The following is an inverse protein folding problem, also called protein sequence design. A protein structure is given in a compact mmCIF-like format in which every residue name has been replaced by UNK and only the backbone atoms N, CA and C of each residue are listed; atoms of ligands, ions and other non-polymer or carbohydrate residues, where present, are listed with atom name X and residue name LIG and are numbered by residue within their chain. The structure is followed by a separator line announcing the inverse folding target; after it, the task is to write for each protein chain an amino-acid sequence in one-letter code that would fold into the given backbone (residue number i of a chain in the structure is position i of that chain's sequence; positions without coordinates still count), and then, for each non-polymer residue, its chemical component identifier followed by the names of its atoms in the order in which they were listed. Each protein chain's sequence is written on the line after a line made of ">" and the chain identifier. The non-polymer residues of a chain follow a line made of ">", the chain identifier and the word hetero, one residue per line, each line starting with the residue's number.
data_IF_330431222001
#
_entry.id   IF_330431222001
#
_cell.length_a   1.000
_cell.length_b   1.000
_cell.length_c   1.000
_cell.angle_alpha   90.00
_cell.angle_beta   90.00
_cell.angle_gamma   90.00
#
_symmetry.space_group_name_H-M   'P 1'
#
loop_
_entity.id
_entity.type
_entity.pdbx_description
1 polymer ?
#
# COMPACT_ATOMS: atom_id res chain seq x y z
N UNK A 1 -4.28 16.07 3.54
CA UNK A 1 -4.43 15.76 2.12
C UNK A 1 -3.20 16.50 0.99
N UNK A 2 -2.43 15.64 0.43
CA UNK A 2 -1.10 16.29 -0.36
C UNK A 2 -1.73 16.07 -1.49
N UNK A 3 -1.16 16.97 -2.78
CA UNK A 3 -0.93 16.68 -4.01
C UNK A 3 -0.47 16.19 -4.76
N UNK A 4 -0.25 15.33 -6.09
CA UNK A 4 0.91 14.65 -6.02
C UNK A 4 0.64 14.84 -8.12
N UNK A 5 1.91 15.00 -8.55
CA UNK A 5 2.50 15.11 -10.19
C UNK A 5 2.68 13.72 -10.40
N UNK A 6 2.51 12.86 -11.18
CA UNK A 6 3.58 11.62 -11.32
C UNK A 6 3.70 11.62 -13.22
N UNK A 7 4.88 11.87 -13.81
CA UNK A 7 5.34 11.64 -14.64
C UNK A 7 5.50 10.02 -15.30
N UNK A 8 4.55 9.97 -16.49
CA UNK A 8 5.06 7.95 -16.83
C UNK A 8 4.61 8.05 -18.21
N UNK A 9 6.18 8.14 -18.49
CA UNK A 9 6.31 8.61 -19.95
C UNK A 9 6.05 7.13 -20.93
N UNK A 10 6.77 6.12 -19.82
CA UNK A 10 6.55 4.85 -20.80
C UNK A 10 5.96 3.64 -20.02
N UNK A 11 4.97 4.28 -18.69
CA UNK A 11 4.76 3.23 -18.16
C UNK A 11 2.98 3.70 -17.79
N UNK A 12 2.79 4.58 -18.27
CA UNK A 12 1.29 4.96 -17.96
C UNK A 12 0.08 3.59 -18.06
N UNK A 13 0.13 3.22 -19.32
CA UNK A 13 -0.88 2.47 -19.39
C UNK A 13 -0.70 1.41 -18.76
N UNK A 14 0.19 0.71 -18.40
CA UNK A 14 0.46 -0.70 -17.11
C UNK A 14 0.14 0.03 -15.89
N UNK A 15 0.35 1.15 -15.51
CA UNK A 15 -0.07 1.55 -14.52
C UNK A 15 -1.94 1.87 -14.20
N UNK A 16 -2.38 2.34 -15.01
CA UNK A 16 -3.46 3.16 -15.74
C UNK A 16 -4.45 1.58 -15.49
N UNK A 17 -4.04 0.41 -16.52
CA UNK A 17 -4.78 -0.46 -16.28
C UNK A 17 -4.82 -1.38 -14.80
N UNK A 18 -3.55 -1.29 -14.60
CA UNK A 18 -2.90 -2.08 -12.94
C UNK A 18 -3.85 -1.47 -11.92
N UNK A 19 -4.53 -0.15 -12.00
CA UNK A 19 -4.85 0.71 -10.83
C UNK A 19 -3.44 1.30 -9.74
N UNK A 20 -1.81 1.08 -10.14
CA UNK A 20 -1.29 1.30 -9.61
C UNK A 20 -0.35 2.69 -9.42
N UNK A 21 0.78 2.90 -8.96
CA UNK A 21 2.02 3.81 -9.43
C UNK A 21 2.79 2.54 -9.21
N UNK A 22 4.22 3.22 -9.83
CA UNK A 22 5.35 2.12 -9.12
C UNK A 22 6.69 3.17 -9.77
N UNK A 23 7.46 2.67 -8.75
CA UNK A 23 8.96 3.71 -9.03
C UNK A 23 10.13 2.83 -8.06
N UNK A 24 11.50 2.31 -8.58
CA UNK A 24 12.26 1.79 -8.37
C UNK A 24 12.46 2.56 -6.99
N UNK A 25 13.20 2.15 -5.79
CA UNK A 25 13.74 2.32 -4.62
C UNK A 25 14.54 3.25 -4.90
N UNK A 26 15.59 3.02 -5.73
CA UNK A 26 16.87 3.50 -5.97
C UNK A 26 17.02 3.88 -7.29
N UNK A 27 17.57 4.95 -7.57
CA UNK A 27 18.16 5.29 -8.83
C UNK A 27 19.93 4.80 -9.38
N UNK A 28 20.04 5.13 -10.57
CA UNK A 28 21.66 4.46 -10.72
C UNK A 28 22.61 4.51 -9.90
N UNK A 29 22.50 5.83 -9.39
CA UNK A 29 23.65 7.03 -8.49
C UNK A 29 22.91 6.96 -6.88
N UNK A 30 22.01 6.02 -6.31
CA UNK A 30 21.73 5.83 -5.49
C UNK A 30 20.58 6.70 -5.04
N UNK A 31 19.78 7.19 -3.73
CA UNK A 31 18.09 7.17 -3.61
C UNK A 31 18.34 8.29 -4.43
N UNK A 32 16.79 8.68 -4.53
CA UNK A 32 16.15 9.79 -5.35
C UNK A 32 14.85 10.35 -4.77
N UNK A 33 14.93 11.81 -4.53
CA UNK A 33 13.99 12.56 -4.09
C UNK A 33 12.41 12.17 -4.42
N UNK A 34 12.56 11.76 -6.09
CA UNK A 34 11.35 11.92 -6.75
C UNK A 34 10.83 10.32 -6.05
N UNK A 35 11.88 9.47 -5.93
CA UNK A 35 11.36 8.20 -5.53
C UNK A 35 10.98 7.86 -4.02
N UNK A 36 11.46 8.57 -3.27
CA UNK A 36 11.69 8.81 -1.79
C UNK A 36 10.24 9.64 -1.65
N UNK A 37 9.26 10.38 -2.57
CA UNK A 37 8.35 10.83 -2.60
C UNK A 37 7.06 10.29 -2.60
N UNK A 38 7.19 8.66 -2.96
CA UNK A 38 6.33 7.47 -3.17
C UNK A 38 6.32 7.62 -1.74
N UNK A 39 6.91 7.56 -0.55
CA UNK A 39 6.39 6.84 0.80
C UNK A 39 5.64 8.10 1.07
N UNK A 40 5.82 9.65 0.84
CA UNK A 40 4.74 10.57 1.79
C UNK A 40 3.25 10.80 0.86
N UNK A 41 2.79 9.69 -0.12
CA UNK A 41 1.64 9.69 -0.39
C UNK A 41 1.28 8.93 0.48
N UNK A 42 -0.41 9.17 0.63
CA UNK A 42 -1.28 8.86 1.59
C UNK A 42 -2.64 8.75 1.42
N UNK A 43 -3.40 7.68 1.94
CA UNK A 43 -4.72 7.67 1.12
C UNK A 43 -5.17 8.27 1.14
N UNK A 44 -6.07 8.88 -0.02
CA UNK A 44 -7.01 9.64 -0.25
C UNK A 44 -6.39 11.12 -1.03
N UNK A 45 -5.07 10.86 -1.02
CA UNK A 45 -4.01 11.42 -1.77
C UNK A 45 -4.28 11.83 -3.41
N UNK A 46 -4.82 12.75 -4.10
CA UNK A 46 -5.08 12.70 -5.20
C UNK A 46 -3.76 12.74 -6.37
N UNK A 47 -3.72 12.77 -7.36
CA UNK A 47 -2.77 12.70 -7.87
C UNK A 47 -2.42 12.41 -9.71
N UNK A 48 -2.07 13.57 -9.84
CA UNK A 48 -2.38 13.76 -11.46
C UNK A 48 -1.06 13.31 -12.48
N UNK A 49 -1.77 12.29 -13.31
CA UNK A 49 -0.94 11.44 -13.82
C UNK A 49 -0.64 12.15 -15.45
N UNK A 50 1.06 12.59 -15.45
CA UNK A 50 1.54 13.27 -16.79
C UNK A 50 2.47 12.29 -17.90
N UNK A 51 1.76 12.19 -18.77
CA UNK A 51 2.52 11.48 -20.44
C UNK A 51 2.14 12.48 -21.32
N UNK A 52 3.11 11.90 -22.18
CA UNK A 52 3.62 12.55 -23.41
C UNK A 52 2.94 13.71 -23.85
N UNK A 53 3.72 14.90 -22.86
CA UNK A 53 3.28 16.24 -22.97
C UNK A 53 2.05 16.89 -22.22
N UNK A 54 1.36 15.71 -22.16
CA UNK A 54 -0.46 15.98 -20.81
C UNK A 54 -0.35 15.84 -19.93
N UNK A 55 -1.06 16.16 -19.17
CA UNK A 55 -1.80 15.48 -17.82
C UNK A 55 -3.68 14.99 -18.62
N UNK A 56 -3.37 13.53 -18.35
CA UNK A 56 -4.05 12.57 -19.22
C UNK A 56 -4.93 12.02 -18.52
N UNK A 57 -4.77 11.85 -16.99
CA UNK A 57 -5.75 11.04 -16.12
C UNK A 57 -5.09 11.92 -14.45
N UNK A 58 -6.69 11.51 -13.77
CA UNK A 58 -6.35 12.14 -12.19
C UNK A 58 -6.34 10.50 -11.39
N UNK A 59 -5.87 10.56 -10.19
CA UNK A 59 -5.80 9.41 -9.75
C UNK A 59 -6.24 9.74 -8.13
N UNK A 60 -6.24 8.55 -7.25
CA UNK A 60 -6.69 8.53 -5.97
C UNK A 60 -5.69 7.43 -4.96
N UNK A 61 -4.65 7.61 -4.23
CA UNK A 61 -4.05 6.88 -4.06
C UNK A 61 -4.82 6.12 -2.87
N UNK A 62 -5.24 4.44 -3.22
CA UNK A 62 -5.75 3.62 -1.82
C UNK A 62 -5.27 2.77 -1.03
N UNK A 63 -3.78 2.93 -1.08
CA UNK A 63 -2.67 2.42 -0.57
C UNK A 63 -1.77 3.46 0.06
N UNK A 64 -0.97 3.49 0.89
CA UNK A 64 0.40 3.95 0.98
C UNK A 64 1.27 3.66 0.28
N UNK A 65 2.49 4.07 -0.11
CA UNK A 65 3.62 3.25 -0.84
C UNK A 65 3.99 1.66 0.29
N UNK A 66 4.33 0.82 -0.52
CA UNK A 66 4.42 -0.36 0.01
C UNK A 66 5.74 -1.03 -1.02
N UNK A 67 6.34 -2.16 -0.29
CA UNK A 67 7.46 -2.53 -1.21
C UNK A 67 7.27 -3.45 -2.62
N UNK A 68 7.31 -3.48 -3.73
CA UNK A 68 7.17 -4.48 -4.88
C UNK A 68 8.09 -4.38 -5.65
N UNK A 69 7.80 -5.88 -6.39
CA UNK A 69 8.71 -6.27 -7.53
C UNK A 69 8.45 -5.27 -8.51
N UNK A 70 9.71 -5.07 -9.52
CA UNK A 70 8.92 -4.40 -10.96
C UNK A 70 7.94 -5.01 -11.49
N UNK A 71 6.78 -4.42 -12.01
CA UNK A 71 5.91 -5.20 -12.65
C UNK A 71 6.50 -5.86 -13.87
N UNK A 72 6.33 -6.94 -14.36
CA UNK A 72 6.74 -8.00 -15.55
C UNK A 72 6.09 -7.38 -16.51
N UNK A 73 4.77 -6.96 -16.35
CA UNK A 73 4.39 -5.73 -17.65
C UNK A 73 5.10 -4.75 -18.38
N UNK A 74 6.07 -3.93 -17.18
CA UNK A 74 6.87 -3.30 -17.86
C UNK A 74 8.06 -3.52 -18.67
N UNK A 75 8.23 -4.24 -19.19
CA UNK A 75 8.57 -5.20 -20.08
C UNK A 75 10.03 -4.31 -20.32
N UNK A 76 10.78 -3.90 -21.38
CA UNK A 76 11.61 -3.06 -21.66
C UNK A 76 12.10 -1.60 -20.83
N UNK A 77 10.42 -1.30 -20.46
CA UNK A 77 10.54 -0.11 -19.56
C UNK A 77 11.34 0.31 -18.19
N UNK A 78 12.15 0.85 -18.18
CA UNK A 78 13.14 1.10 -17.09
C UNK A 78 13.72 -0.20 -16.90
N UNK A 79 14.51 -0.98 -18.13
CA UNK A 79 15.36 -2.28 -18.20
C UNK A 79 16.77 -1.83 -17.03
N UNK A 80 16.91 -0.78 -16.53
CA UNK A 80 18.20 -0.68 -15.67
C UNK A 80 17.50 0.09 -14.34
N UNK A 81 16.25 -0.57 -14.39
CA UNK A 81 15.53 -0.06 -12.81
C UNK A 81 15.60 -0.63 -12.08
N UNK A 82 16.16 -1.03 -10.79
CA UNK A 82 15.51 -2.01 -9.43
C UNK A 82 14.80 -2.79 -9.66
N UNK A 83 14.83 -4.00 -9.35
CA UNK A 83 13.83 -5.12 -9.82
C UNK A 83 12.82 -4.88 -8.38
N UNK A 84 13.35 -4.39 -7.38
CA UNK A 84 12.65 -3.24 -5.63
C UNK A 84 12.31 -2.04 -6.15
N UNK A 85 11.18 -1.50 -5.49
CA UNK A 85 10.12 -0.41 -5.94
C UNK A 85 9.53 -0.27 -4.98
N UNK A 86 8.82 0.86 -4.78
CA UNK A 86 7.65 1.42 -4.08
C UNK A 86 6.58 1.46 -4.88
N UNK A 87 5.22 0.76 -4.37
CA UNK A 87 4.10 0.91 -4.82
C UNK A 87 2.83 1.55 -4.57
N UNK A 88 2.41 2.25 -4.73
CA UNK A 88 1.36 2.92 -4.17
C UNK A 88 -0.06 2.15 -5.43
N UNK A 89 -1.36 1.45 -5.24
CA UNK A 89 -2.34 1.34 -5.22
C UNK A 89 -3.38 2.49 -5.69
N UNK A 90 -3.60 2.74 -6.74
CA UNK A 90 -4.40 3.95 -7.17
C UNK A 90 -5.65 4.05 -7.98
N UNK A 91 -6.89 4.57 -8.05
CA UNK A 91 -7.90 4.50 -8.47
C UNK A 91 -7.69 5.48 -9.67
N UNK A 92 -7.64 5.18 -10.97
CA UNK A 92 -8.07 6.43 -12.07
C UNK A 92 -8.96 6.56 -12.29
N UNK A 93 -8.81 7.82 -13.18
CA UNK A 93 -10.20 8.44 -14.05
C UNK A 93 -9.48 8.88 -14.95
N UNK A 94 -9.90 8.76 -16.60
CA UNK A 94 -9.55 9.83 -17.18
C UNK A 94 -10.06 10.57 -17.39
N UNK A 95 -8.90 12.22 -17.82
CA UNK A 95 -9.89 13.30 -17.36
C UNK A 95 -10.35 13.59 -19.06
N UNK A 96 -11.81 14.92 -18.70
CA UNK A 96 -12.45 14.68 -20.52
C UNK A 96 -11.36 15.08 -21.37
N UNK A 97 -10.67 16.60 -21.27
CA UNK A 97 -9.81 17.09 -21.84
C UNK A 97 -8.16 16.71 -21.13
N UNK A 98 -7.39 16.22 -22.23
CA UNK A 98 -5.97 16.20 -22.09
C UNK A 98 -5.87 18.06 -21.96
N UNK A 99 -5.17 17.87 -21.05
CA UNK A 99 -4.21 18.93 -20.74
C UNK A 99 -2.38 19.47 -21.04
N UNK A 100 -2.66 20.19 -21.63
CA UNK A 100 -1.35 20.72 -22.01
C UNK A 100 -0.33 21.33 -21.24
N UNK A 101 0.25 21.38 -20.44
CA UNK A 101 1.31 22.05 -19.16
C UNK A 101 1.59 23.68 -20.04
N UNK A 102 2.27 23.00 -21.22
CA UNK A 102 3.31 24.00 -22.06
C UNK A 102 2.27 25.18 -22.82
N UNK A 103 0.65 24.86 -23.33
CA UNK A 103 -0.39 25.65 -23.81
C UNK A 103 -1.10 26.42 -22.83
N UNK A 104 -0.74 25.93 -21.17
CA UNK A 104 -1.03 26.88 -20.97
C UNK A 104 -0.15 27.46 -19.26
N UNK A 105 0.65 27.52 -19.51
CA UNK A 105 1.46 27.94 -18.84
C UNK A 105 1.99 28.95 -18.06
N UNK A 106 1.08 30.26 -18.96
CA UNK A 106 1.21 31.57 -18.44
C UNK A 106 0.09 31.89 -17.28
N UNK A 107 -0.61 30.63 -16.93
CA UNK A 107 -1.95 30.70 -15.92
C UNK A 107 -1.20 29.35 -14.56
N UNK A 108 -0.35 28.89 -15.32
CA UNK A 108 0.09 27.62 -14.27
C UNK A 108 1.46 28.11 -13.71
N UNK A 109 2.29 29.03 -14.23
CA UNK A 109 3.44 29.24 -13.84
C UNK A 109 3.92 30.11 -12.07
N UNK A 110 2.67 30.85 -12.18
CA UNK A 110 2.74 31.65 -10.99
C UNK A 110 2.70 30.11 -9.68
N UNK A 111 2.11 29.19 -10.08
CA UNK A 111 1.37 28.03 -9.06
C UNK A 111 2.31 27.34 -8.81
N UNK A 112 3.84 27.23 -9.97
CA UNK A 112 4.74 25.79 -9.75
C UNK A 112 5.54 26.43 -8.66
N UNK A 113 5.98 24.87 -8.23
CA UNK A 113 6.77 25.02 -6.89
C UNK A 113 8.12 25.72 -7.58
N UNK A 114 8.95 26.52 -6.44
CA UNK A 114 9.98 27.24 -6.98
C UNK A 114 11.37 26.31 -7.45
N UNK A 115 11.24 24.84 -6.28
CA UNK A 115 11.91 24.15 -6.03
C UNK A 115 11.32 22.21 -6.74
N UNK A 116 12.03 21.61 -7.15
CA UNK A 116 11.17 20.18 -7.85
C UNK A 116 10.13 20.86 -8.46
N UNK A 117 9.54 21.54 -9.47
CA UNK A 117 8.52 21.83 -10.45
C UNK A 117 8.58 20.53 -11.27
N UNK A 118 6.95 19.85 -11.00
CA UNK A 118 6.95 18.99 -12.60
C UNK A 118 7.26 19.19 -13.62
N UNK A 119 7.12 20.65 -14.19
CA UNK A 119 7.61 21.15 -15.52
C UNK A 119 8.70 22.49 -15.57
N UNK A 120 9.16 22.44 -16.83
CA UNK A 120 10.59 23.45 -16.69
C UNK A 120 10.01 24.88 -17.06
N UNK A 121 10.50 25.93 -17.15
CA UNK A 121 10.03 27.21 -17.17
C UNK A 121 8.91 27.41 -18.58
N UNK A 122 9.97 26.61 -19.59
CA UNK A 122 9.36 26.03 -21.10
C UNK A 122 7.97 25.87 -21.01
N UNK A 123 7.69 25.00 -19.88
CA UNK A 123 6.38 23.67 -19.90
C UNK A 123 6.95 22.65 -20.29
N UNK A 124 7.72 22.26 -20.83
CA UNK A 124 8.35 20.87 -20.94
C UNK A 124 8.13 20.22 -19.31
N UNK A 125 8.07 19.01 -19.64
CA UNK A 125 8.43 18.03 -18.24
C UNK A 125 9.36 17.95 -18.06
N UNK A 126 9.61 17.71 -16.23
CA UNK A 126 11.16 17.54 -15.76
C UNK A 126 11.14 16.09 -15.58
N UNK A 127 12.27 15.36 -15.73
CA UNK A 127 13.14 14.20 -15.75
C UNK A 127 12.64 13.25 -14.44
N UNK A 128 11.80 13.77 -13.68
CA UNK A 128 11.60 12.67 -12.28
C UNK A 128 10.04 12.13 -12.40
N UNK A 129 9.72 11.12 -11.30
CA UNK A 129 8.64 10.51 -11.64
C UNK A 129 7.84 11.45 -10.57
N UNK A 130 7.97 11.44 -9.44
CA UNK A 130 7.08 11.83 -8.74
C UNK A 130 7.19 13.13 -8.16
N UNK A 131 5.85 14.47 -7.79
CA UNK A 131 6.44 15.81 -7.74
C UNK A 131 5.14 16.45 -6.51
N UNK A 132 5.64 16.72 -5.11
CA UNK A 132 4.70 17.49 -4.96
C UNK A 132 4.09 18.82 -5.43
N UNK A 133 2.85 18.81 -4.72
CA UNK A 133 2.22 20.53 -5.71
C UNK A 133 1.30 20.89 -5.00
N UNK A 134 0.94 21.93 -4.99
CA UNK A 134 0.37 22.92 -4.57
C UNK A 134 -1.68 22.58 -4.91
N UNK A 135 -2.34 22.57 -3.60
CA UNK A 135 -3.70 22.49 -4.00
C UNK A 135 -3.89 23.63 -5.25
N UNK A 136 -3.64 24.37 -5.08
CA UNK A 136 -4.14 25.51 -5.91
C UNK A 136 -3.87 24.94 -7.60
N UNK A 137 -2.51 24.71 -7.33
CA UNK A 137 -2.18 24.03 -9.10
C UNK A 137 -2.67 22.71 -9.53
N UNK A 138 -3.54 22.18 -8.15
CA UNK A 138 -3.99 21.31 -8.67
C UNK A 138 -5.65 21.51 -9.39
N UNK A 139 -6.32 22.18 -8.61
CA UNK A 139 -7.47 22.53 -8.59
C UNK A 139 -7.34 23.36 -10.32
N UNK A 140 -6.97 24.29 -10.50
CA UNK A 140 -6.15 25.06 -11.80
C UNK A 140 -6.34 24.07 -13.48
N UNK A 141 -5.47 22.97 -12.87
CA UNK A 141 -5.43 22.03 -13.52
C UNK A 141 -6.32 21.04 -13.70
N UNK A 142 -7.30 20.88 -13.03
CA UNK A 142 -8.62 19.95 -12.87
C UNK A 142 -9.87 20.84 -13.23
N UNK A 143 -9.76 21.81 -13.18
CA UNK A 143 -10.63 23.29 -14.29
C UNK A 143 -10.31 22.86 -15.41
N UNK A 144 -9.20 23.04 -16.00
CA UNK A 144 -8.39 23.24 -17.40
C UNK A 144 -9.20 21.82 -17.85
N UNK A 145 -9.06 20.74 -17.45
CA UNK A 145 -9.06 19.20 -18.08
C UNK A 145 -11.04 19.37 -17.73
N UNK A 146 -12.11 20.07 -17.90
CA UNK A 146 -13.16 20.11 -17.83
C UNK A 146 -14.03 19.29 -16.62
N UNK A 147 -13.52 19.13 -15.85
CA UNK A 147 -13.59 18.24 -14.73
C UNK A 147 -14.07 18.92 -13.50
N UNK A 148 -15.20 20.15 -13.53
CA UNK A 148 -16.30 21.24 -12.81
C UNK A 148 -16.62 20.38 -11.85
N UNK A 149 -17.13 18.59 -11.91
CA UNK A 149 -17.31 17.85 -10.97
C UNK A 149 -16.44 17.23 -9.94
N UNK A 150 -17.11 18.14 -8.61
CA UNK A 150 -15.63 17.02 -7.83
C UNK A 150 -15.55 15.63 -8.22
N UNK A 151 -14.28 15.91 -8.15
CA UNK A 151 -13.78 14.33 -8.46
C UNK A 151 -14.11 13.28 -7.40
N UNK A 152 -15.24 13.05 -7.31
CA UNK A 152 -16.00 12.18 -6.20
C UNK A 152 -15.72 10.78 -7.21
N UNK A 153 -14.63 10.34 -6.35
CA UNK A 153 -14.26 8.11 -6.34
C UNK A 153 -15.57 8.09 -5.82
N UNK A 154 -16.79 7.32 -6.21
CA UNK A 154 -17.95 7.27 -5.22
C UNK A 154 -17.34 6.17 -3.74
N UNK A 155 -17.82 6.79 -2.54
CA UNK A 155 -17.41 6.24 -1.43
C UNK A 155 -17.75 4.50 -1.02
N UNK A 156 -18.67 4.02 -1.85
CA UNK A 156 -18.89 3.15 -2.38
C UNK A 156 -18.00 1.72 -1.69
N UNK A 157 -16.33 1.80 -1.37
CA UNK A 157 -15.34 1.08 -0.80
C UNK A 157 -15.37 0.85 0.26
N UNK A 158 -16.09 2.24 1.21
CA UNK A 158 -16.23 2.17 2.43
C UNK A 158 -17.33 1.29 3.38
N UNK A 159 -18.22 0.61 3.12
CA UNK A 159 -19.49 0.43 3.55
C UNK A 159 -19.65 -0.88 3.95
N UNK A 160 -18.78 -1.99 3.55
CA UNK A 160 -19.20 -3.34 3.67
C UNK A 160 -18.05 -4.06 4.24
N UNK A 161 -17.24 -3.64 5.30
CA UNK A 161 -15.98 -4.16 6.06
C UNK A 161 -16.24 -3.43 7.01
N UNK A 162 -16.86 -2.41 7.33
CA UNK A 162 -16.65 -2.03 8.81
C UNK A 162 -17.14 -2.51 9.79
N UNK A 163 -17.88 -3.42 9.67
CA UNK A 163 -19.06 -3.38 11.22
C UNK A 163 -18.56 -4.42 12.03
N UNK A 164 -17.77 -5.74 11.71
CA UNK A 164 -17.46 -6.39 12.66
C UNK A 164 -15.91 -6.14 13.41
N UNK A 165 -15.40 -6.08 12.36
CA UNK A 165 -13.56 -4.92 13.02
C UNK A 165 -13.95 -4.18 14.16
N UNK A 166 -14.90 -3.08 13.71
CA UNK A 166 -15.26 -2.31 14.87
C UNK A 166 -15.90 -2.71 16.35
N UNK A 167 -15.96 -4.16 15.93
CA UNK A 167 -16.74 -4.24 17.36
C UNK A 167 -15.54 -5.46 18.26
N UNK A 168 -14.35 -5.78 17.41
CA UNK A 168 -13.90 -6.37 18.06
C UNK A 168 -12.34 -5.41 18.57
N UNK A 169 -12.51 -4.05 17.82
CA UNK A 169 -11.60 -2.94 18.69
C UNK A 169 -11.99 -2.43 19.70
N UNK A 170 -13.20 -2.54 19.71
CA UNK A 170 -13.65 -1.37 20.42
C UNK A 170 -13.95 -2.52 22.34
N UNK A 171 -14.16 -3.60 21.92
CA UNK A 171 -14.16 -4.71 23.49
C UNK A 171 -12.93 -4.90 24.13
N UNK A 172 -11.84 -4.02 23.58
CA UNK A 172 -10.27 -4.34 24.10
C UNK A 172 -9.85 -2.74 24.31
N UNK A 173 -10.49 -1.64 24.38
CA UNK A 173 -10.17 -0.31 24.84
C UNK A 173 -10.57 -0.15 26.56
N UNK A 174 -10.40 -0.56 27.55
CA UNK A 174 -10.37 -0.06 28.61
C UNK A 174 -9.60 0.86 29.14
N UNK A 175 -9.80 2.27 29.23
CA UNK A 175 -9.34 3.37 30.71
C UNK A 175 -9.40 4.49 29.91
N UNK A 176 -10.32 5.35 30.80
CA UNK A 176 -11.01 6.31 30.49
C UNK A 176 -10.08 7.84 30.97
N UNK A 177 -8.43 7.81 30.89
CA UNK A 177 -7.80 8.87 30.54
C UNK A 177 -7.43 9.77 29.27
N UNK A 178 -7.86 9.38 27.69
CA UNK A 178 -7.44 9.96 26.69
C UNK A 178 -8.38 10.12 25.67
N UNK A 179 -9.68 10.85 25.70
CA UNK A 179 -10.90 10.54 25.09
C UNK A 179 -10.33 11.47 24.12
N UNK A 180 -10.06 12.64 24.13
CA UNK A 180 -9.65 13.52 22.77
C UNK A 180 -8.42 12.81 21.69
N UNK A 181 -7.24 12.30 21.84
CA UNK A 181 -6.57 11.65 21.53
C UNK A 181 -6.98 10.22 20.93
N UNK A 182 -8.06 9.69 21.18
CA UNK A 182 -8.24 8.44 21.32
C UNK A 182 -9.26 8.37 19.81
N UNK A 183 -9.95 9.17 19.39
CA UNK A 183 -11.13 8.86 18.15
C UNK A 183 -9.68 9.03 16.74
N UNK A 184 -8.77 10.52 16.95
CA UNK A 184 -7.85 10.35 16.05
C UNK A 184 -6.87 8.84 15.67
N UNK A 185 -6.17 8.59 16.93
CA UNK A 185 -5.62 7.04 16.42
C UNK A 185 -6.33 6.49 16.52
N UNK A 186 -8.06 6.03 16.99
CA UNK A 186 -8.87 5.32 16.53
C UNK A 186 -8.77 5.06 15.04
N UNK A 187 -9.46 6.30 14.09
CA UNK A 187 -9.39 6.96 12.91
C UNK A 187 -8.15 6.30 11.96
N UNK A 188 -7.18 6.80 12.75
CA UNK A 188 -5.78 6.30 11.85
C UNK A 188 -5.37 5.02 11.99
N UNK A 189 -5.77 3.93 13.08
CA UNK A 189 -5.74 3.00 13.29
C UNK A 189 -6.15 1.81 12.45
N UNK A 190 -7.77 2.31 12.16
CA UNK A 190 -8.77 2.03 11.58
C UNK A 190 -8.22 1.95 9.77
N UNK A 191 -7.64 2.97 9.67
CA UNK A 191 -7.16 3.45 8.24
C UNK A 191 -5.93 2.39 8.06
N UNK A 192 -5.05 2.45 8.57
CA UNK A 192 -3.57 1.76 8.47
C UNK A 192 -3.92 0.09 8.90
N UNK A 193 -5.11 -0.50 9.13
CA UNK A 193 -5.87 -2.16 9.14
C UNK A 193 -5.81 -1.99 7.86
N UNK A 194 -6.95 -1.31 6.83
CA UNK A 194 -7.14 -1.56 5.90
C UNK A 194 -5.98 -1.28 4.97
N UNK A 195 -5.24 -0.49 5.15
CA UNK A 195 -3.51 -0.70 4.23
C UNK A 195 -3.34 -1.43 4.56
N UNK A 196 -2.46 -2.03 5.67
CA UNK A 196 -2.37 -3.23 5.78
C UNK A 196 -2.74 -4.50 5.15
N UNK A 197 -4.09 -4.45 5.23
CA UNK A 197 -4.55 -6.05 4.52
C UNK A 197 -4.80 -5.39 3.04
N UNK A 198 -5.00 -5.24 2.32
CA UNK A 198 -4.13 -4.57 0.94
C UNK A 198 -3.32 -5.10 0.72
N UNK A 199 -1.97 -4.44 1.76
CA UNK A 199 -0.29 -5.05 1.25
C UNK A 199 -0.37 -6.00 1.34
N UNK A 200 -1.03 -6.98 2.17
CA UNK A 200 -0.51 -8.17 2.85
C UNK A 200 -1.03 -9.14 1.65
N UNK A 201 -2.16 -8.91 1.07
CA UNK A 201 -3.31 -9.61 -0.33
C UNK A 201 -2.32 -9.41 -1.22
N UNK A 202 -1.45 -8.68 -1.62
CA UNK A 202 -0.60 -8.38 -2.52
C UNK A 202 0.65 -9.22 -2.49
N UNK A 203 0.82 -9.68 -1.47
CA UNK A 203 2.11 -10.83 -0.78
C UNK A 203 1.55 -12.12 -1.01
N UNK A 204 0.23 -12.63 -0.18
CA UNK A 204 0.04 -13.91 0.78
C UNK A 204 -0.94 -13.68 -0.89
N UNK A 205 -1.79 -14.64 -1.02
CA UNK A 205 -2.95 -15.34 -2.29
C UNK A 205 -3.85 -16.02 -1.49
N UNK A 206 -3.70 -16.39 -0.17
CA UNK A 206 -4.35 -17.00 0.52
C UNK A 206 -3.55 -18.00 2.11
N UNK A 207 -4.70 -18.12 2.86
CA UNK A 207 -4.15 -18.85 3.87
C UNK A 207 -3.49 -20.16 3.43
N UNK A 208 -2.32 -20.23 3.59
CA UNK A 208 -0.93 -20.90 3.34
C UNK A 208 -1.11 -22.73 4.21
N UNK A 209 -1.72 -22.44 5.34
CA UNK A 209 -1.90 -23.38 5.72
C UNK A 209 -3.36 -23.95 5.60
N UNK A 210 -4.56 -23.44 5.45
CA UNK A 210 -5.32 -24.14 5.31
C UNK A 210 -6.02 -23.99 3.59
N UNK A 211 -5.17 -23.50 2.89
CA UNK A 211 -5.68 -23.43 1.03
C UNK A 211 -6.66 -22.13 1.07
N UNK A 212 -7.54 -21.69 1.53
CA UNK A 212 -8.39 -20.84 1.04
C UNK A 212 -8.17 -19.51 0.65
N UNK A 213 -8.49 -19.06 -0.23
CA UNK A 213 -8.05 -18.10 -0.97
C UNK A 213 -9.47 -16.26 -0.85
N UNK A 214 -10.24 -17.19 -0.66
CA UNK A 214 -11.32 -16.04 -0.38
C UNK A 214 -11.28 -15.11 0.87
N UNK A 215 -10.14 -13.79 -0.05
CA UNK A 215 -10.16 -12.61 1.03
C UNK A 215 -11.06 -11.84 2.06
N UNK A 216 -12.26 -12.03 1.59
CA UNK A 216 -13.21 -11.99 2.65
C UNK A 216 -13.22 -12.67 3.70
N UNK A 217 -12.84 -13.58 3.83
CA UNK A 217 -12.97 -14.56 5.05
C UNK A 217 -11.72 -14.31 5.93
N UNK A 218 -10.10 -14.05 4.97
CA UNK A 218 -9.65 -14.15 5.74
C UNK A 218 -8.92 -13.29 6.82
N UNK A 219 -7.94 -12.85 7.63
CA UNK A 219 -7.52 -12.49 8.58
C UNK A 219 -6.06 -11.59 7.88
N UNK A 220 -5.73 -10.57 8.06
CA UNK A 220 -4.39 -10.09 7.65
C UNK A 220 -3.92 -9.83 9.08
N UNK A 221 -3.13 -11.10 9.11
CA UNK A 221 -2.19 -11.11 10.56
C UNK A 221 -0.52 -10.76 10.52
N UNK A 222 -0.38 -9.68 11.40
CA UNK A 222 1.00 -9.16 11.88
C UNK A 222 1.78 -10.59 12.09
N UNK A 223 2.99 -10.88 11.83
CA UNK A 223 4.43 -11.87 11.84
C UNK A 223 4.46 -11.47 13.20
N UNK A 224 5.20 -10.05 12.51
CA UNK A 224 5.51 -8.99 14.38
C UNK A 224 4.75 -8.20 14.73
N UNK A 225 4.28 -8.41 15.82
CA UNK A 225 2.83 -7.84 16.70
C UNK A 225 3.04 -6.25 16.47
N UNK A 226 1.49 -5.87 16.08
CA UNK A 226 1.52 -4.36 15.75
C UNK A 226 2.47 -3.33 17.03
N UNK A 227 1.64 -3.84 18.46
CA UNK A 227 2.53 -3.03 19.64
C UNK A 227 4.40 -2.97 19.36
N UNK A 228 4.80 -4.21 18.79
CA UNK A 228 6.44 -4.38 18.85
C UNK A 228 6.93 -3.91 16.99
N UNK A 229 5.90 -3.13 16.44
CA UNK A 229 6.44 -2.62 15.18
C UNK A 229 6.40 -1.49 15.03
N UNK A 230 7.76 -0.74 14.42
CA UNK A 230 7.37 0.71 14.31
C UNK A 230 6.15 1.02 13.27
N UNK A 231 6.31 2.66 12.88
CA UNK A 231 5.26 2.80 11.54
C UNK A 231 5.46 2.26 10.65
N UNK A 232 6.62 2.12 10.52
CA UNK A 232 7.06 1.26 8.79
C UNK A 232 6.79 -0.50 8.68
N UNK A 233 7.10 -0.85 9.59
CA UNK A 233 6.74 -2.51 9.87
C UNK A 233 4.99 -2.59 9.96
N UNK A 234 4.70 -1.74 11.06
CA UNK A 234 3.14 -1.73 11.15
C UNK A 234 2.56 -1.51 9.94
N UNK A 235 2.65 -1.27 8.62
CA UNK A 235 2.10 -0.61 7.14
C UNK A 235 2.62 -1.49 5.92
N UNK A 236 3.74 -2.46 6.62
CA UNK A 236 4.60 -3.27 5.38
C UNK A 236 3.72 -4.90 5.40
N UNK A 237 3.55 -5.04 3.75
CA UNK A 237 2.80 -6.32 3.75
C UNK A 237 3.69 -7.55 3.83
N UNK A 238 4.81 -7.15 3.78
CA UNK A 238 6.10 -8.47 3.91
C UNK A 238 5.87 -8.84 5.67
N UNK A 239 5.26 -7.77 6.42
CA UNK A 239 4.83 -8.03 7.99
C UNK A 239 4.01 -8.96 7.99
N UNK A 240 3.55 -9.50 7.49
CA UNK A 240 1.68 -10.14 7.08
C UNK A 240 1.71 -11.31 6.90
N UNK A 241 0.41 -12.22 7.09
CA UNK A 241 -0.18 -13.10 6.65
C UNK A 241 -1.33 -13.52 6.60
N UNK A 242 -1.96 -13.38 5.51
CA UNK A 242 -3.30 -13.95 5.39
C UNK A 242 -3.91 -15.46 5.41
N UNK A 243 -4.47 -15.13 6.86
CA UNK A 243 -4.81 -16.54 7.62
C UNK A 243 -6.41 -16.70 8.27
N UNK A 244 -6.53 -17.77 8.09
CA UNK A 244 -8.27 -17.91 8.38
C UNK A 244 -8.23 -17.93 9.83
N UNK A 245 -9.32 -17.51 10.32
CA UNK A 245 -9.53 -16.88 11.76
C UNK A 245 -8.72 -18.25 12.84
N UNK A 246 -9.16 -18.86 12.54
CA UNK A 246 -8.75 -20.02 13.50
C UNK A 246 -6.72 -20.34 13.24
N UNK A 247 -6.80 -20.59 12.24
CA UNK A 247 -5.22 -20.66 11.96
C UNK A 247 -4.31 -19.64 12.86
N UNK A 248 -5.07 -17.89 12.59
CA UNK A 248 -4.62 -16.79 13.35
C UNK A 248 -4.89 -16.92 14.13
N UNK A 249 -5.48 -17.40 15.18
CA UNK A 249 -5.37 -17.68 16.59
C UNK A 249 -4.34 -18.54 16.86
N UNK A 250 -4.33 -19.29 16.25
CA UNK A 250 -3.04 -20.00 16.56
C UNK A 250 -1.84 -19.48 16.87
N UNK A 251 -1.49 -18.51 15.57
CA UNK A 251 -0.31 -17.85 15.54
C UNK A 251 -0.22 -16.79 15.88
N UNK A 252 -0.88 -15.62 16.46
CA UNK A 252 -1.03 -14.88 17.73
C UNK A 252 -0.55 -15.79 18.94
N UNK A 253 -0.83 -16.91 19.40
CA UNK A 253 -1.30 -17.09 20.16
C UNK A 253 0.09 -17.90 21.00
N UNK A 254 1.61 -17.89 19.59
CA UNK A 254 2.49 -18.40 19.32
C UNK A 254 2.41 -20.51 19.27
N UNK A 255 1.03 -20.49 19.30
CA UNK A 255 0.98 -22.36 19.06
C UNK A 255 1.62 -22.97 17.87
N UNK A 256 1.11 -21.76 16.73
CA UNK A 256 1.98 -22.30 15.35
C UNK A 256 3.09 -21.11 14.66
N UNK A 257 3.95 -21.24 14.31
CA UNK A 257 4.49 -20.66 13.70
C UNK A 257 5.29 -20.99 11.99
N UNK A 258 6.21 -20.45 11.02
CA UNK A 258 6.73 -21.37 10.33
C UNK A 258 8.09 -20.98 10.08
N UNK A 259 8.67 -21.68 9.58
CA UNK A 259 10.29 -21.75 8.96
C UNK A 259 10.69 -21.03 7.85
N UNK A 260 11.35 -20.90 7.11
CA UNK A 260 11.65 -19.57 6.39
C UNK A 260 11.72 -20.27 5.03
N UNK A 261 11.55 -21.99 4.65
CA UNK A 261 11.04 -22.68 3.55
C UNK A 261 9.72 -23.01 3.43
N UNK A 262 9.10 -22.84 4.60
CA UNK A 262 6.93 -22.95 4.64
C UNK A 262 7.18 -24.09 5.69
N UNK A 263 8.23 -24.62 6.15
CA UNK A 263 7.41 -25.95 7.03
C UNK A 263 6.83 -24.81 8.29
N UNK A 264 5.09 -25.97 8.60
CA UNK A 264 4.61 -25.65 9.04
C UNK A 264 4.94 -25.85 10.78
N UNK A 265 5.46 -24.90 11.84
CA UNK A 265 5.80 -25.05 13.49
C UNK A 265 5.04 -25.02 14.19
N UNK A 266 4.43 -26.45 14.67
CA UNK A 266 3.58 -26.50 15.82
C UNK A 266 4.13 -26.79 16.80
N UNK A 267 3.75 -25.94 18.47
CA UNK A 267 4.73 -26.15 19.38
C UNK A 267 3.43 -27.16 20.03
N UNK A 268 4.71 -27.84 21.15
CA UNK A 268 4.01 -28.71 21.98
C UNK A 268 2.97 -28.60 23.14
N UNK A 269 2.95 -27.22 22.95
CA UNK A 269 2.15 -26.88 24.30
C UNK A 269 0.65 -26.68 23.18
N UNK A 270 0.40 -26.45 21.66
CA UNK A 270 -0.89 -26.62 21.54
C UNK A 270 -1.79 -28.02 21.30
N UNK A 271 -2.88 -27.66 22.01
CA UNK A 271 -3.61 -29.08 22.39
C UNK A 271 -3.92 -29.99 20.69
N UNK A 272 -3.33 -30.73 21.13
CA UNK A 272 -3.73 -32.22 19.95
C UNK A 272 -4.84 -32.07 19.18
N UNK A 273 -5.77 -32.13 20.55
CA UNK A 273 -7.47 -32.48 19.74
C UNK A 273 -8.00 -31.23 19.21
N UNK A 274 -7.31 -30.04 19.04
CA UNK A 274 -7.49 -29.38 18.47
C UNK A 274 -7.24 -29.04 17.20
N UNK A 275 -6.11 -29.59 17.11
CA UNK A 275 -5.10 -29.91 16.19
C UNK A 275 -5.76 -30.81 14.81
N UNK A 276 -6.14 -31.82 15.54
CA UNK A 276 -7.17 -32.97 14.91
C UNK A 276 -8.25 -32.56 14.14
N UNK A 277 -9.04 -31.82 15.38
CA UNK A 277 -10.41 -31.56 14.69
C UNK A 277 -10.41 -29.99 13.67
N UNK A 278 -9.57 -29.35 13.66
CA UNK A 278 -9.16 -28.59 12.44
C UNK A 278 -8.49 -28.71 11.11
N UNK A 279 -7.84 -30.14 11.28
CA UNK A 279 -7.35 -30.71 10.00
C UNK A 279 -6.00 -29.74 9.59
N UNK A 280 -5.02 -29.98 10.96
CA UNK A 280 -4.13 -28.81 10.70
C UNK A 280 -2.96 -29.80 10.49
N UNK A 281 -2.79 -30.06 9.72
CA UNK A 281 -1.49 -31.07 8.98
C UNK A 281 -0.07 -29.95 9.39
N UNK A 282 0.97 -30.67 9.65
CA UNK A 282 2.36 -30.45 9.96
C UNK A 282 2.87 -30.41 8.25
N UNK A 283 3.10 -29.25 7.82
CA UNK A 283 3.49 -29.71 6.06
C UNK A 283 4.18 -28.76 5.73
N UNK A 284 4.76 -28.75 4.55
CA UNK A 284 5.51 -27.09 3.79
C UNK A 284 4.55 -26.93 3.07
N UNK A 285 4.53 -25.06 3.46
CA UNK A 285 3.33 -24.27 3.30
C UNK A 285 3.85 -23.54 2.19
N UNK A 286 5.76 -23.89 1.67
CA UNK A 286 5.84 -23.04 0.57
C UNK A 286 6.67 -21.97 1.16
N UNK A 287 7.62 -21.90 0.30
CA UNK A 287 9.10 -20.44 0.75
C UNK A 287 8.37 -19.15 1.20
N UNK A 288 9.04 -18.51 2.24
CA UNK A 288 8.56 -16.61 2.09
C UNK A 288 9.85 -15.84 1.16
N UNK A 289 8.82 -15.13 1.12
CA UNK A 289 9.74 -13.66 0.63
C UNK A 289 10.84 -13.61 1.64
N UNK A 290 11.74 -13.00 1.11
CA UNK A 290 13.14 -12.66 1.83
C UNK A 290 12.88 -11.84 3.07
N UNK A 291 12.39 -10.68 2.95
CA UNK A 291 11.81 -9.74 3.59
C UNK A 291 10.54 -10.12 4.49
N UNK A 292 9.77 -11.41 4.34
CA UNK A 292 9.12 -12.26 5.55
C UNK A 292 10.24 -12.55 6.57
N UNK A 293 10.91 -13.30 5.92
CA UNK A 293 11.99 -14.05 6.84
C UNK A 293 12.36 -13.28 8.46
N UNK A 294 12.69 -11.95 8.22
CA UNK A 294 12.69 -11.18 9.39
C UNK A 294 12.31 -11.39 10.07
N UNK A 295 10.44 -10.55 9.96
CA UNK A 295 9.68 -11.28 10.70
C UNK A 295 9.17 -12.14 11.39
N UNK A 296 9.52 -13.51 10.16
CA UNK A 296 8.89 -15.16 10.88
C UNK A 296 9.97 -15.25 12.03
N UNK A 297 11.47 -14.79 12.10
CA UNK A 297 12.33 -15.27 12.76
C UNK A 297 12.03 -13.87 14.22
N UNK A 298 11.96 -12.88 13.86
CA UNK A 298 11.01 -12.66 15.43
C UNK A 298 9.83 -12.93 15.64
N UNK A 299 9.36 -13.43 15.27
CA UNK A 299 7.90 -14.42 15.57
C UNK A 299 8.15 -15.86 16.10
N UNK A 300 9.54 -16.77 15.69
CA UNK A 300 9.27 -17.49 15.92
C UNK A 300 10.72 -17.51 17.58
N UNK A 301 11.34 -16.40 17.65
CA UNK A 301 12.34 -16.06 19.36
C UNK A 301 11.35 -15.44 20.29
N UNK A 302 10.44 -14.81 19.79
CA UNK A 302 9.55 -14.29 20.67
C UNK A 302 8.34 -14.50 20.84
N UNK A 303 7.40 -14.95 19.96
CA UNK A 303 6.03 -15.42 20.20
C UNK A 303 5.63 -16.62 20.31
N UNK A 304 6.14 -17.39 19.24
CA UNK A 304 6.74 -19.12 19.31
C UNK A 304 7.03 -20.04 20.78
N UNK A 305 5.96 -20.46 20.86
CA UNK A 305 6.16 -21.48 22.13
C UNK A 305 6.32 -23.05 21.83
N UNK A 306 8.14 -22.97 21.18
CA UNK A 306 8.25 -24.01 20.35
C UNK A 306 8.86 -25.01 21.63
#
# INVERSE_FOLDING_TARGET
>A
MKYWWVSQKGTFKHEFNGDYLWSPKEGKRGPLKAYDNMRLISVGDPILSFANGHIIAVSKAVTCAFSAPKPSEFGNAGAEWSNEGWQVDAKYQLLKQRISPKHNIEKIRPLLPAKYSPIQENGDGNQSYLFEISKELFEVLMDLGGDDDKFTLSDDFETTQNTQEVEWVSSRITDDAERETSATNIVASRKGQGLFKSRVTYVEKGCRVTGAKGQKYLIASHIKPWSKSNNIEKLDGYNGLLLSPHIDRLFDKGLISFADDGDLLISKHCDQSIIEAWAIEARNTGSFHDEQKSYLDYHRRNIYKG
#
